data_IF_093701668382
#
_entry.id   IF_093701668382
#
_cell.length_a   1.000
_cell.length_b   1.000
_cell.length_c   1.000
_cell.angle_alpha   90.00
_cell.angle_beta   90.00
_cell.angle_gamma   90.00
#
_symmetry.space_group_name_H-M   'P 1'
#
loop_
_entity.id
_entity.type
_entity.pdbx_description
1 polymer ?
#
# COMPACT_ATOMS: atom_id res chain seq x y z
N UNK A 1 -37.36 47.11 -35.45
CA UNK A 1 -36.12 46.64 -35.81
C UNK A 1 -35.42 47.65 -35.03
N UNK A 2 -34.59 47.57 -33.51
CA UNK A 2 -33.55 48.67 -33.33
C UNK A 2 -32.51 47.61 -32.65
N UNK A 3 -31.17 47.83 -33.06
CA UNK A 3 -30.38 47.70 -32.08
C UNK A 3 -29.94 48.44 -31.36
N UNK A 4 -29.76 48.29 -30.24
CA UNK A 4 -28.95 48.95 -28.85
C UNK A 4 -27.58 48.50 -28.38
N UNK A 5 -26.80 49.05 -28.75
CA UNK A 5 -25.35 49.05 -27.66
C UNK A 5 -25.18 49.05 -26.43
N UNK A 6 -24.76 48.37 -25.83
CA UNK A 6 -23.90 49.28 -24.73
C UNK A 6 -23.07 47.92 -23.83
N UNK A 7 -21.98 49.17 -23.67
CA UNK A 7 -20.26 48.15 -22.92
C UNK A 7 -19.96 47.62 -21.79
N UNK A 8 -19.61 46.34 -21.61
CA UNK A 8 -19.12 46.05 -20.71
C UNK A 8 -17.39 46.72 -20.52
N UNK A 9 -17.45 47.42 -19.39
CA UNK A 9 -16.16 48.20 -18.43
C UNK A 9 -15.63 46.96 -17.40
N UNK A 10 -14.69 46.40 -17.66
CA UNK A 10 -13.48 45.93 -16.24
C UNK A 10 -12.52 46.22 -16.04
N UNK A 11 -12.03 46.86 -14.91
CA UNK A 11 -10.81 47.53 -14.67
C UNK A 11 -9.66 46.77 -14.30
N UNK A 12 -8.71 47.00 -14.44
CA UNK A 12 -7.38 47.21 -13.76
C UNK A 12 -7.11 45.83 -12.32
N UNK A 13 -5.78 45.47 -12.67
CA UNK A 13 -4.49 44.84 -11.95
C UNK A 13 -3.93 44.06 -11.73
N UNK A 14 -2.84 44.76 -12.59
CA UNK A 14 -1.05 44.23 -11.54
C UNK A 14 -1.38 43.17 -10.88
N UNK A 15 -0.42 42.04 -10.90
CA UNK A 15 1.09 42.45 -11.27
C UNK A 15 1.90 40.85 -11.98
N UNK A 16 2.82 40.92 -12.57
CA UNK A 16 3.95 40.49 -12.67
C UNK A 16 4.32 39.13 -11.42
N UNK A 17 5.06 38.23 -11.59
CA UNK A 17 6.31 37.91 -12.75
C UNK A 17 6.43 36.05 -12.96
N UNK A 18 6.84 35.75 -14.13
CA UNK A 18 7.99 34.85 -13.92
C UNK A 18 8.42 34.55 -15.20
N UNK A 19 9.46 35.30 -15.52
CA UNK A 19 10.28 35.21 -17.05
C UNK A 19 10.85 34.05 -16.90
N UNK A 20 11.03 33.12 -17.92
CA UNK A 20 12.01 31.82 -18.28
C UNK A 20 13.23 32.26 -17.94
N UNK A 21 14.13 31.35 -17.69
CA UNK A 21 15.83 31.78 -18.27
C UNK A 21 16.04 30.03 -17.85
N UNK A 22 15.81 29.14 -19.33
CA UNK A 22 16.96 27.93 -19.33
C UNK A 22 18.26 28.18 -19.46
N UNK A 23 18.89 27.31 -18.23
CA UNK A 23 20.41 27.01 -19.30
C UNK A 23 20.90 25.52 -19.17
N UNK A 24 21.28 24.75 -19.74
CA UNK A 24 21.88 23.01 -19.70
C UNK A 24 23.37 23.17 -19.14
N UNK A 25 22.37 21.63 -17.95
CA UNK A 25 23.86 21.27 -17.57
C UNK A 25 24.94 20.15 -18.07
N UNK A 26 26.28 20.63 -18.33
CA UNK A 26 27.24 19.22 -18.95
C UNK A 26 27.09 18.30 -17.78
N UNK A 27 27.93 17.21 -18.36
CA UNK A 27 28.17 15.80 -17.73
C UNK A 27 29.24 16.02 -16.87
N UNK A 28 29.27 15.43 -15.26
CA UNK A 28 30.23 15.38 -14.45
C UNK A 28 30.53 13.58 -14.62
N UNK A 29 32.32 13.34 -14.68
CA UNK A 29 33.05 12.13 -15.14
C UNK A 29 32.91 11.13 -13.79
N UNK A 30 33.25 9.94 -14.05
CA UNK A 30 32.64 8.87 -13.00
C UNK A 30 33.62 8.44 -13.01
N UNK A 31 35.34 8.78 -12.17
CA UNK A 31 35.97 7.88 -11.38
C UNK A 31 36.27 8.13 -9.92
N UNK A 32 35.74 7.69 -8.87
CA UNK A 32 36.94 6.78 -7.90
C UNK A 32 35.96 6.35 -7.29
N UNK A 33 36.59 4.81 -6.87
CA UNK A 33 36.25 3.57 -5.92
C UNK A 33 36.99 3.92 -5.14
N UNK A 34 36.86 4.44 -3.82
CA UNK A 34 37.51 3.83 -2.36
C UNK A 34 37.69 4.99 -1.54
N UNK A 35 36.69 5.29 -0.32
CA UNK A 35 36.88 5.69 0.84
C UNK A 35 36.28 5.53 1.74
N UNK A 36 35.54 4.37 2.78
CA UNK A 36 34.67 4.23 3.58
C UNK A 36 35.43 4.64 4.72
N UNK A 37 35.41 5.76 5.56
CA UNK A 37 35.68 5.93 6.92
C UNK A 37 34.74 5.62 7.57
N UNK A 38 35.78 5.10 8.96
CA UNK A 38 35.23 4.44 9.97
C UNK A 38 34.53 5.72 11.12
N UNK A 39 33.18 5.16 11.70
CA UNK A 39 32.89 6.64 12.91
C UNK A 39 31.85 6.24 13.85
N UNK A 40 32.01 5.61 14.50
CA UNK A 40 31.30 5.01 15.80
C UNK A 40 29.47 5.97 16.38
N UNK A 41 28.93 4.77 17.13
CA UNK A 41 27.85 4.91 17.61
C UNK A 41 28.29 5.73 19.09
N UNK A 42 27.11 6.05 19.59
CA UNK A 42 25.51 6.26 19.60
C UNK A 42 25.21 7.50 20.12
N UNK A 43 23.27 7.73 20.04
CA UNK A 43 22.70 8.40 20.96
C UNK A 43 22.96 10.09 20.92
N UNK A 44 22.15 10.33 19.53
CA UNK A 44 21.25 11.70 19.57
C UNK A 44 19.93 11.65 18.60
N UNK A 45 19.09 12.18 19.50
CA UNK A 45 17.61 12.00 18.46
C UNK A 45 18.06 13.43 17.66
N UNK A 46 17.67 12.95 16.06
CA UNK A 46 17.64 13.93 15.34
C UNK A 46 15.93 14.25 14.72
N UNK A 47 15.42 15.20 14.89
CA UNK A 47 14.12 15.54 13.81
C UNK A 47 14.73 15.81 12.33
N UNK A 48 14.32 15.74 11.59
CA UNK A 48 14.24 15.47 9.98
C UNK A 48 13.78 17.05 9.61
N UNK A 49 15.05 18.11 9.43
CA UNK A 49 14.83 18.95 8.45
C UNK A 49 15.95 18.80 7.39
N UNK A 50 15.13 18.71 5.68
CA UNK A 50 15.48 19.09 5.26
C UNK A 50 16.63 17.79 4.32
N UNK A 51 16.54 17.28 3.32
CA UNK A 51 16.92 16.85 2.25
C UNK A 51 18.56 16.75 2.15
N UNK A 52 19.32 15.34 2.02
CA UNK A 52 20.62 15.09 1.30
C UNK A 52 20.39 13.87 0.65
N UNK A 53 20.43 14.28 -0.99
CA UNK A 53 19.84 13.54 -2.02
C UNK A 53 20.69 12.16 -2.27
N UNK A 54 20.30 10.95 -1.59
CA UNK A 54 20.99 9.58 -1.82
C UNK A 54 19.44 9.36 -2.50
N UNK A 55 18.81 9.87 -3.42
CA UNK A 55 17.32 9.45 -3.44
C UNK A 55 17.06 8.70 -4.94
N UNK A 56 18.32 7.59 -5.14
CA UNK A 56 18.11 6.69 -6.22
C UNK A 56 17.12 5.03 -5.88
N UNK A 57 16.62 4.68 -4.65
CA UNK A 57 16.49 3.29 -4.30
C UNK A 57 15.56 2.86 -3.52
N UNK A 58 15.03 4.23 -2.80
CA UNK A 58 14.17 4.11 -1.62
C UNK A 58 12.70 4.99 -1.85
N UNK A 59 12.24 5.34 -3.21
CA UNK A 59 11.50 6.24 -2.88
C UNK A 59 9.85 5.46 -2.95
N UNK A 60 9.43 4.00 -2.02
CA UNK A 60 8.56 4.09 -1.98
C UNK A 60 8.56 3.10 -0.68
N UNK A 61 9.31 3.15 0.68
CA UNK A 61 9.84 2.62 1.82
C UNK A 61 8.27 2.61 2.07
N UNK A 62 7.83 1.32 2.70
CA UNK A 62 6.78 1.45 3.04
C UNK A 62 7.11 2.18 4.56
N UNK A 63 6.50 3.15 5.32
CA UNK A 63 6.71 3.59 6.86
C UNK A 63 7.25 2.59 7.85
N UNK A 64 7.88 2.68 8.87
CA UNK A 64 7.85 1.43 9.95
C UNK A 64 6.87 1.49 10.66
N UNK A 65 5.82 0.76 11.32
CA UNK A 65 4.90 0.93 12.31
C UNK A 65 5.06 1.93 13.30
N UNK A 66 4.14 2.45 13.61
CA UNK A 66 4.45 2.30 15.34
C UNK A 66 4.13 1.23 16.49
N UNK A 67 4.96 1.53 17.28
CA UNK A 67 5.15 0.75 17.96
C UNK A 67 4.25 0.53 18.75
N UNK A 68 3.64 -0.11 19.49
CA UNK A 68 2.34 -0.70 20.35
C UNK A 68 3.00 -0.20 21.88
N UNK A 69 2.25 1.00 22.45
CA UNK A 69 2.73 1.19 24.26
C UNK A 69 2.74 0.22 24.97
N UNK A 70 3.92 -0.07 26.23
CA UNK A 70 4.00 -1.14 26.79
C UNK A 70 2.85 -1.40 27.71
N UNK A 71 2.11 -0.08 28.42
CA UNK A 71 1.19 -0.11 29.54
C UNK A 71 0.38 -1.20 29.04
N UNK A 72 0.22 -1.13 27.98
CA UNK A 72 -0.98 -1.65 27.45
C UNK A 72 -1.24 -3.28 27.45
N UNK A 73 0.21 -3.97 27.48
CA UNK A 73 -0.14 -4.86 27.00
C UNK A 73 0.41 -6.33 27.80
N UNK A 74 0.00 -6.87 28.58
CA UNK A 74 0.43 -8.26 29.69
C UNK A 74 0.91 -8.95 29.06
N UNK A 75 0.63 -9.66 28.02
CA UNK A 75 0.91 -11.33 27.51
C UNK A 75 1.61 -10.74 26.23
N UNK A 76 3.05 -11.22 25.96
CA UNK A 76 3.28 -11.97 24.70
C UNK A 76 2.33 -12.57 23.14
N UNK A 77 2.31 -11.08 22.58
CA UNK A 77 1.39 -11.40 21.19
C UNK A 77 1.53 -12.61 20.74
N UNK A 78 2.78 -13.81 20.71
CA UNK A 78 2.85 -14.85 19.92
C UNK A 78 2.22 -16.02 21.04
N UNK A 79 2.98 -16.33 22.00
CA UNK A 79 3.03 -17.19 23.10
C UNK A 79 1.98 -17.04 24.01
N UNK A 80 1.61 -15.84 24.45
CA UNK A 80 0.76 -15.31 25.53
C UNK A 80 1.04 -15.34 27.03
N UNK A 81 2.03 -15.78 26.51
CA UNK A 81 3.07 -15.42 28.28
C UNK A 81 2.80 -14.26 29.10
N UNK A 82 2.47 -14.06 30.42
CA UNK A 82 2.58 -13.03 30.89
C UNK A 82 3.85 -12.33 30.71
N UNK A 83 4.11 -10.99 30.86
CA UNK A 83 4.97 -10.30 31.17
C UNK A 83 5.41 -9.78 32.63
N UNK A 84 6.51 -9.56 33.19
CA UNK A 84 6.53 -9.38 34.78
C UNK A 84 8.13 -9.19 34.89
N UNK A 85 8.87 -9.07 35.83
CA UNK A 85 9.88 -8.60 36.38
C UNK A 85 11.08 -9.40 35.73
N UNK A 86 10.60 -10.53 35.46
CA UNK A 86 11.88 -11.92 34.72
C UNK A 86 11.57 -12.08 33.37
N UNK A 87 10.56 -11.58 32.74
CA UNK A 87 10.16 -11.47 31.13
C UNK A 87 9.77 -10.21 30.95
N UNK A 88 10.78 -9.73 30.07
CA UNK A 88 10.56 -8.36 29.46
C UNK A 88 10.21 -8.21 28.38
N UNK A 89 9.42 -7.14 28.22
CA UNK A 89 9.23 -6.74 26.52
C UNK A 89 9.92 -6.40 25.56
N UNK A 90 9.49 -6.99 24.54
CA UNK A 90 10.52 -6.47 23.03
C UNK A 90 9.78 -6.38 21.53
N UNK A 91 9.84 -5.43 21.33
CA UNK A 91 9.06 -4.93 20.29
C UNK A 91 9.81 -5.79 18.49
N UNK A 92 8.69 -6.11 18.10
CA UNK A 92 9.04 -6.43 16.69
C UNK A 92 9.24 -5.35 15.68
N UNK A 93 10.13 -4.93 15.46
CA UNK A 93 10.69 -3.48 14.06
C UNK A 93 9.53 -3.63 12.71
N UNK A 94 9.37 -5.08 12.63
CA UNK A 94 8.95 -5.12 11.36
C UNK A 94 7.03 -4.50 11.51
N UNK A 95 6.24 -5.39 12.57
CA UNK A 95 4.93 -5.22 12.85
C UNK A 95 4.43 -4.68 13.59
N UNK A 96 5.59 -4.03 14.89
CA UNK A 96 5.33 -3.28 16.29
C UNK A 96 4.81 -3.84 17.10
N UNK A 97 4.51 -4.98 17.35
CA UNK A 97 4.13 -5.42 18.40
C UNK A 97 4.87 -6.15 19.54
N UNK A 98 4.28 -6.51 20.88
CA UNK A 98 5.39 -6.96 21.38
C UNK A 98 5.36 -8.45 22.07
N UNK A 99 6.55 -8.87 21.76
CA UNK A 99 6.84 -10.11 22.42
C UNK A 99 7.88 -10.88 23.69
N UNK A 100 7.92 -11.68 24.12
CA UNK A 100 8.77 -12.42 24.80
C UNK A 100 10.53 -12.32 23.57
N UNK A 101 11.07 -12.30 24.76
CA UNK A 101 12.93 -12.89 24.51
C UNK A 101 12.54 -13.96 23.42
N UNK A 102 11.86 -15.04 23.95
CA UNK A 102 11.71 -16.32 22.92
C UNK A 102 11.12 -16.44 21.35
N UNK A 103 10.10 -15.61 21.88
CA UNK A 103 9.23 -15.09 20.20
C UNK A 103 9.89 -14.10 19.61
N UNK A 104 11.04 -12.85 19.71
CA UNK A 104 11.39 -12.07 19.24
C UNK A 104 12.97 -12.51 19.05
N UNK A 105 13.34 -13.59 18.81
CA UNK A 105 15.04 -13.84 19.20
C UNK A 105 15.86 -13.39 17.99
N UNK A 106 14.97 -13.58 16.84
CA UNK A 106 15.82 -13.20 15.90
C UNK A 106 16.36 -11.13 15.11
N UNK A 107 17.05 -11.26 14.08
CA UNK A 107 17.45 -10.26 14.08
C UNK A 107 17.51 -10.24 12.44
N UNK A 108 17.49 -9.69 11.83
CA UNK A 108 17.36 -9.57 10.22
C UNK A 108 17.06 -8.31 9.89
N UNK A 109 17.17 -8.41 8.65
CA UNK A 109 17.16 -6.74 7.77
C UNK A 109 15.86 -6.53 6.74
N UNK A 110 15.04 -5.33 6.96
CA UNK A 110 13.62 -5.16 6.43
C UNK A 110 13.75 -4.13 5.58
N UNK A 111 14.10 -4.77 4.43
CA UNK A 111 14.27 -3.88 3.25
C UNK A 111 13.16 -2.89 2.55
N UNK A 112 12.02 -3.56 2.80
CA UNK A 112 10.80 -2.56 2.13
C UNK A 112 10.88 -1.61 3.46
N UNK A 113 10.74 -1.98 4.69
CA UNK A 113 11.02 -0.16 5.59
C UNK A 113 12.33 0.41 5.87
N UNK A 114 13.50 0.29 5.09
CA UNK A 114 14.25 0.77 4.85
C UNK A 114 15.29 0.83 5.80
N UNK A 115 15.09 -0.59 6.88
CA UNK A 115 16.08 -1.41 7.40
C UNK A 115 16.77 -2.60 7.24
N UNK A 116 18.15 -1.52 6.47
CA UNK A 116 19.44 -2.07 6.36
C UNK A 116 20.36 -2.60 7.10
N UNK A 117 20.18 -2.06 8.15
CA UNK A 117 20.77 -2.86 9.43
C UNK A 117 20.09 -4.21 10.31
N UNK A 118 20.36 -5.25 10.34
CA UNK A 118 19.78 -6.41 11.09
C UNK A 118 18.96 -5.59 12.39
N UNK A 119 17.17 -5.99 12.45
CA UNK A 119 16.28 -5.21 13.59
C UNK A 119 15.72 -6.41 14.12
N UNK A 120 15.34 -6.03 15.50
CA UNK A 120 14.36 -7.49 16.16
C UNK A 120 13.76 -7.55 15.63
N UNK A 121 12.91 -8.93 15.25
CA UNK A 121 12.01 -9.35 14.39
C UNK A 121 11.05 -10.55 15.50
N UNK A 122 9.71 -10.34 15.48
CA UNK A 122 8.81 -11.83 15.87
C UNK A 122 9.57 -12.95 14.80
N UNK A 123 9.05 -14.30 15.64
CA UNK A 123 9.22 -15.12 14.69
C UNK A 123 8.16 -15.40 13.25
N UNK A 124 6.77 -15.16 13.40
CA UNK A 124 6.27 -14.90 11.88
C UNK A 124 6.76 -13.84 11.07
N UNK A 125 6.83 -12.90 12.10
CA UNK A 125 8.13 -11.91 10.75
C UNK A 125 9.10 -12.15 10.11
N UNK A 126 9.84 -12.57 10.73
CA UNK A 126 11.36 -13.37 10.05
C UNK A 126 10.74 -14.52 9.24
N UNK A 127 9.62 -15.12 9.03
CA UNK A 127 9.70 -16.10 8.18
C UNK A 127 9.55 -15.31 6.81
N UNK A 128 8.14 -14.18 6.87
CA UNK A 128 7.87 -13.55 5.82
C UNK A 128 8.89 -12.37 5.39
N UNK A 129 9.43 -11.94 6.41
CA UNK A 129 10.63 -10.88 5.77
C UNK A 129 11.79 -11.33 4.92
N UNK A 130 12.40 -12.42 5.14
CA UNK A 130 13.75 -13.81 4.57
C UNK A 130 12.64 -13.59 2.81
N UNK A 131 11.94 -14.04 2.85
CA UNK A 131 11.08 -13.83 1.59
C UNK A 131 10.69 -12.68 0.82
N UNK A 132 10.44 -11.54 1.13
CA UNK A 132 10.70 -10.42 0.65
C UNK A 132 11.87 -9.52 0.55
N UNK A 133 12.28 -9.76 1.10
CA UNK A 133 14.23 -9.15 1.43
C UNK A 133 14.60 -9.81 0.08
N UNK A 134 14.28 -11.17 -0.09
CA UNK A 134 15.16 -11.85 -1.40
C UNK A 134 13.91 -11.19 -2.94
N UNK A 135 13.25 -10.67 -2.69
CA UNK A 135 12.62 -10.14 -3.18
C UNK A 135 12.70 -8.49 -3.61
N UNK A 136 12.91 -7.91 -2.61
CA UNK A 136 13.56 -6.50 -2.73
C UNK A 136 14.68 -6.04 -3.38
N UNK A 137 15.69 -7.03 -2.72
CA UNK A 137 17.26 -6.95 -2.95
C UNK A 137 17.57 -7.95 -5.02
N UNK A 138 17.24 -8.92 -4.66
CA UNK A 138 17.15 -9.75 -5.94
C UNK A 138 16.51 -9.63 -7.24
N UNK A 139 15.27 -9.86 -6.98
CA UNK A 139 14.09 -9.64 -8.23
C UNK A 139 13.75 -8.64 -8.61
N UNK A 140 13.29 -6.96 -7.47
CA UNK A 140 13.20 -6.09 -8.28
C UNK A 140 13.92 -5.33 -9.04
N UNK A 141 15.36 -5.18 -8.39
CA UNK A 141 15.97 -4.64 -9.35
C UNK A 141 16.14 -5.32 -10.68
N UNK A 142 16.38 -6.75 -11.42
CA UNK A 142 16.20 -7.36 -12.09
C UNK A 142 14.90 -6.39 -13.03
N UNK A 143 13.67 -6.75 -12.52
CA UNK A 143 12.79 -6.64 -13.53
C UNK A 143 12.60 -4.91 -13.35
N UNK A 144 13.04 -4.12 -12.78
CA UNK A 144 12.77 -2.47 -12.83
C UNK A 144 14.08 -1.94 -13.96
N UNK A 145 15.10 -2.43 -13.84
CA UNK A 145 16.46 -2.03 -15.04
C UNK A 145 15.67 -3.25 -16.34
N UNK A 146 14.93 -4.12 -16.25
CA UNK A 146 14.48 -5.03 -17.57
C UNK A 146 15.79 -5.75 -18.49
N UNK A 147 14.88 -6.38 -19.08
CA UNK A 147 15.64 -7.12 -20.05
C UNK A 147 15.67 -7.37 -21.32
N UNK A 148 16.35 -7.50 -22.69
CA UNK A 148 15.72 -7.64 -23.86
C UNK A 148 15.41 -9.07 -23.92
N UNK A 149 13.86 -9.42 -24.64
CA UNK A 149 13.60 -10.58 -25.15
C UNK A 149 13.05 -10.47 -26.48
N UNK A 150 13.11 -12.09 -27.05
CA UNK A 150 12.85 -12.06 -28.45
C UNK A 150 11.13 -12.31 -28.53
N UNK A 151 10.32 -11.72 -29.40
CA UNK A 151 9.24 -12.01 -29.75
C UNK A 151 8.80 -12.60 -31.36
N UNK A 152 8.12 -13.58 -31.31
CA UNK A 152 7.68 -13.87 -32.52
C UNK A 152 6.42 -13.55 -32.85
N UNK A 153 5.97 -13.27 -33.75
CA UNK A 153 5.20 -12.61 -34.62
C UNK A 153 4.57 -13.92 -35.74
N UNK A 154 3.36 -13.83 -36.48
CA UNK A 154 2.97 -14.38 -37.35
C UNK A 154 4.05 -14.27 -39.04
N UNK A 155 4.60 -13.53 -38.72
CA UNK A 155 5.81 -13.44 -40.24
C UNK A 155 7.33 -12.51 -39.53
N UNK A 156 7.19 -12.01 -38.29
CA UNK A 156 8.52 -11.15 -38.24
C UNK A 156 9.30 -11.35 -36.76
N UNK A 157 10.30 -11.58 -36.19
CA UNK A 157 11.17 -11.53 -34.87
C UNK A 157 11.54 -10.62 -34.75
N UNK A 158 10.89 -9.74 -33.56
CA UNK A 158 11.76 -8.59 -32.99
C UNK A 158 11.83 -8.55 -31.32
N UNK A 159 12.99 -8.01 -31.21
CA UNK A 159 13.54 -7.71 -29.98
C UNK A 159 12.65 -6.21 -29.33
N UNK A 160 12.24 -7.01 -27.89
CA UNK A 160 11.30 -6.13 -26.83
C UNK A 160 12.36 -5.83 -25.55
N UNK A 161 12.28 -4.70 -25.15
CA UNK A 161 12.34 -4.61 -23.55
C UNK A 161 11.56 -4.51 -23.09
N UNK A 162 11.71 -5.80 -22.06
CA UNK A 162 10.75 -5.83 -20.53
C UNK A 162 11.29 -5.23 -19.70
N UNK A 163 10.27 -4.42 -18.52
CA UNK A 163 10.79 -4.11 -17.18
C UNK A 163 9.46 -3.79 -16.97
N UNK A 164 9.91 -3.81 -15.40
CA UNK A 164 8.35 -3.76 -14.31
C UNK A 164 8.28 -2.05 -13.98
N UNK A 165 7.05 -1.26 -13.87
CA UNK A 165 7.13 -0.24 -13.37
C UNK A 165 6.68 -0.19 -12.25
N UNK A 166 7.44 -0.05 -11.15
CA UNK A 166 6.60 -0.22 -9.72
C UNK A 166 5.69 1.04 -9.63
N UNK A 167 5.60 2.09 -9.84
CA UNK A 167 4.81 2.83 -9.50
C UNK A 167 3.24 2.83 -10.14
N UNK A 168 3.18 2.45 -11.21
CA UNK A 168 2.40 1.56 -11.83
C UNK A 168 1.83 0.61 -11.50
N UNK A 169 2.43 -0.61 -10.82
CA UNK A 169 2.69 -2.28 -10.92
C UNK A 169 2.21 -2.46 -12.29
N UNK A 170 2.98 -2.18 -13.33
CA UNK A 170 3.06 -2.57 -14.30
C UNK A 170 3.73 -3.18 -15.13
N UNK A 171 4.25 -4.32 -16.05
CA UNK A 171 5.34 -4.91 -17.00
C UNK A 171 4.90 -3.77 -17.66
N UNK A 172 6.03 -3.08 -18.80
CA UNK A 172 5.89 -2.79 -19.91
C UNK A 172 6.94 -3.42 -21.25
N UNK A 173 6.37 -3.49 -22.07
CA UNK A 173 7.61 -3.91 -23.40
C UNK A 173 7.18 -3.03 -24.30
N UNK A 174 8.69 -2.70 -25.07
CA UNK A 174 8.29 -2.10 -26.12
C UNK A 174 9.71 -2.61 -27.36
N UNK A 175 9.33 -2.50 -28.64
CA UNK A 175 10.52 -2.62 -29.44
C UNK A 175 11.49 -1.79 -29.27
N UNK A 176 12.76 -3.13 -28.86
CA UNK A 176 14.30 -2.20 -28.74
C UNK A 176 14.89 -3.24 -29.66
N UNK A 177 15.77 -1.96 -30.23
CA UNK A 177 17.14 -2.43 -30.78
C UNK A 177 18.44 -2.01 -30.35
N UNK A 178 19.25 -3.56 -29.87
CA UNK A 178 20.18 -3.47 -28.61
C UNK A 178 21.37 -2.82 -29.30
N UNK A 179 21.53 -2.90 -30.50
CA UNK A 179 22.68 -1.82 -31.22
C UNK A 179 22.64 -0.78 -31.30
N UNK A 180 21.86 0.10 -31.53
CA UNK A 180 21.30 1.34 -31.27
C UNK A 180 21.18 2.02 -30.05
N UNK A 181 20.76 1.16 -28.98
CA UNK A 181 19.90 1.40 -27.85
C UNK A 181 18.71 2.35 -28.02
N UNK A 182 17.96 2.11 -28.94
CA UNK A 182 16.67 3.17 -29.69
C UNK A 182 15.51 2.27 -29.30
N UNK A 183 14.68 2.64 -28.95
CA UNK A 183 13.06 1.97 -28.76
C UNK A 183 12.14 2.44 -29.88
N UNK A 184 11.44 1.66 -30.28
CA UNK A 184 10.40 2.20 -31.37
C UNK A 184 8.83 1.39 -30.92
N UNK A 185 8.09 2.12 -31.69
CA UNK A 185 6.61 1.85 -32.11
C UNK A 185 6.33 1.92 -30.63
N UNK A 186 5.05 1.39 -30.18
CA UNK A 186 4.02 1.63 -29.08
C UNK A 186 4.53 0.91 -28.03
N UNK A 187 4.54 1.37 -26.22
CA UNK A 187 4.75 0.68 -25.31
C UNK A 187 3.49 0.09 -25.23
N UNK A 188 3.53 -1.30 -24.81
CA UNK A 188 2.51 -2.84 -24.21
C UNK A 188 2.45 -2.69 -23.37
N UNK A 189 1.58 -2.72 -22.54
CA UNK A 189 1.71 -2.63 -20.86
C UNK A 189 0.61 -4.19 -20.58
N UNK A 190 1.44 -4.56 -19.40
CA UNK A 190 0.71 -5.99 -19.09
C UNK A 190 0.47 -6.12 -17.35
N UNK A 191 -1.04 -5.27 -16.55
CA UNK A 191 -0.63 -5.29 -15.45
C UNK A 191 -0.25 -6.36 -14.71
N UNK A 192 0.00 -6.27 -13.75
CA UNK A 192 1.10 -7.27 -12.98
C UNK A 192 -0.53 -7.89 -11.82
N UNK A 193 -1.43 -7.01 -11.11
CA UNK A 193 -2.90 -7.47 -11.21
C UNK A 193 -3.98 -8.52 -11.92
N UNK A 194 -3.59 -8.55 -13.23
CA UNK A 194 -4.39 -9.31 -14.51
C UNK A 194 -3.48 -10.45 -14.94
N UNK A 195 -2.06 -10.52 -14.25
CA UNK A 195 -1.68 -12.14 -14.86
C UNK A 195 -2.28 -13.14 -13.62
N UNK A 196 -2.81 -14.02 -14.59
CA UNK A 196 -3.33 -15.49 -14.00
C UNK A 196 -2.52 -16.44 -14.05
N UNK A 197 -1.57 -16.63 -14.87
CA UNK A 197 -0.41 -17.49 -14.68
C UNK A 197 0.80 -17.24 -15.75
N UNK A 198 1.99 -17.56 -14.96
CA UNK A 198 3.34 -17.53 -15.94
C UNK A 198 4.13 -19.07 -15.86
N UNK A 199 3.96 -19.52 -17.09
CA UNK A 199 4.45 -20.74 -17.68
C UNK A 199 5.50 -20.86 -18.41
N UNK A 200 6.30 -22.17 -18.36
CA UNK A 200 7.35 -22.16 -19.85
C UNK A 200 6.42 -22.57 -20.87
N UNK A 201 7.09 -22.25 -22.04
CA UNK A 201 6.26 -22.29 -23.88
C UNK A 201 7.30 -22.53 -24.45
N UNK A 202 7.21 -23.64 -25.06
CA UNK A 202 7.70 -24.09 -26.68
C UNK A 202 7.53 -22.41 -27.30
N UNK A 203 9.04 -22.07 -28.07
CA UNK A 203 8.78 -20.65 -28.65
C UNK A 203 9.64 -21.18 -29.75
N UNK A 204 9.59 -20.15 -31.25
CA UNK A 204 10.14 -20.11 -32.20
C UNK A 204 9.46 -20.67 -33.24
N UNK A 205 10.25 -20.79 -34.62
CA UNK A 205 9.73 -21.46 -35.81
C UNK A 205 9.32 -23.21 -35.58
N UNK A 206 10.33 -23.39 -34.85
CA UNK A 206 10.80 -25.41 -34.68
C UNK A 206 10.59 -25.22 -33.21
N UNK A 207 9.72 -25.00 -32.47
CA UNK A 207 9.18 -24.87 -30.91
C UNK A 207 10.71 -25.52 -30.36
N UNK A 208 11.77 -25.48 -30.77
CA UNK A 208 13.05 -25.73 -30.36
C UNK A 208 13.58 -25.17 -28.86
N UNK A 209 12.79 -24.19 -28.96
CA UNK A 209 13.34 -23.06 -27.58
C UNK A 209 12.45 -22.81 -26.79
N UNK A 210 12.59 -22.66 -25.17
CA UNK A 210 11.65 -22.67 -23.84
C UNK A 210 11.39 -21.50 -23.76
N UNK A 211 10.56 -20.15 -23.73
CA UNK A 211 10.43 -19.13 -23.21
C UNK A 211 9.51 -18.75 -22.21
N UNK A 212 9.13 -17.66 -22.24
CA UNK A 212 8.04 -17.36 -20.86
C UNK A 212 6.58 -17.22 -21.46
N UNK A 213 5.68 -17.81 -20.58
CA UNK A 213 4.66 -17.32 -20.92
C UNK A 213 3.74 -16.05 -20.05
N UNK A 214 3.30 -15.41 -20.21
CA UNK A 214 2.65 -14.80 -19.12
C UNK A 214 0.67 -14.66 -19.68
N UNK A 215 0.10 -15.00 -18.89
CA UNK A 215 -1.31 -14.79 -19.25
C UNK A 215 -2.12 -14.26 -18.51
N UNK A 216 -3.04 -13.42 -18.93
CA UNK A 216 -3.78 -11.86 -18.63
C UNK A 216 -4.94 -12.07 -19.31
N UNK A 217 -5.90 -12.48 -18.23
CA UNK A 217 -7.39 -12.55 -18.73
C UNK A 217 -7.28 -13.67 -19.82
N UNK A 218 -7.43 -13.19 -21.05
CA UNK A 218 -7.69 -14.21 -22.49
C UNK A 218 -6.66 -13.84 -23.23
N UNK A 219 -5.44 -13.35 -22.95
CA UNK A 219 -4.61 -12.57 -23.82
C UNK A 219 -3.26 -13.43 -23.11
N UNK A 220 -2.21 -14.02 -24.09
CA UNK A 220 -1.10 -14.46 -24.03
C UNK A 220 -0.08 -13.93 -24.41
N UNK A 221 0.79 -13.28 -23.26
CA UNK A 221 2.37 -12.65 -23.85
C UNK A 221 3.44 -13.54 -24.15
N UNK A 222 4.19 -13.90 -25.08
CA UNK A 222 4.99 -14.88 -24.98
C UNK A 222 6.19 -14.30 -25.27
N UNK A 223 7.55 -14.46 -24.58
CA UNK A 223 8.95 -13.75 -24.62
C UNK A 223 10.00 -15.06 -24.19
N UNK A 224 10.68 -15.04 -25.81
CA UNK A 224 11.54 -16.26 -25.76
C UNK A 224 13.18 -15.62 -24.97
N UNK A 225 13.55 -15.60 -23.91
CA UNK A 225 14.79 -15.20 -23.19
C UNK A 225 15.97 -15.67 -24.04
N UNK A 226 17.19 -15.15 -23.74
CA UNK A 226 18.53 -15.28 -24.35
C UNK A 226 18.99 -16.74 -23.77
N UNK A 227 18.59 -17.08 -22.69
CA UNK A 227 19.27 -18.05 -21.70
C UNK A 227 18.20 -18.64 -20.59
N UNK A 228 18.74 -20.06 -20.60
CA UNK A 228 17.88 -20.74 -19.58
C UNK A 228 17.85 -20.25 -18.44
N UNK A 229 19.01 -19.95 -17.62
CA UNK A 229 19.11 -19.01 -16.52
C UNK A 229 18.22 -17.67 -16.28
N UNK A 230 18.23 -16.55 -17.38
CA UNK A 230 17.70 -15.20 -18.02
C UNK A 230 16.19 -15.96 -17.45
N UNK A 231 15.26 -17.16 -18.12
CA UNK A 231 14.15 -17.35 -18.28
C UNK A 231 13.56 -17.80 -16.64
N UNK A 232 14.23 -18.21 -16.03
CA UNK A 232 14.15 -18.76 -14.62
C UNK A 232 14.33 -18.24 -13.40
N UNK A 233 15.51 -16.99 -13.66
CA UNK A 233 15.45 -15.68 -12.91
C UNK A 233 14.00 -14.57 -12.91
N UNK A 234 13.56 -14.62 -14.27
CA UNK A 234 12.47 -13.86 -14.53
C UNK A 234 10.82 -14.25 -14.06
N UNK A 235 11.02 -15.69 -14.25
CA UNK A 235 9.61 -16.48 -13.80
C UNK A 235 9.53 -16.37 -12.67
N UNK A 236 10.94 -16.30 -11.94
CA UNK A 236 10.93 -16.53 -10.07
C UNK A 236 10.94 -15.02 -9.90
N UNK A 237 11.01 -13.95 -10.69
CA UNK A 237 10.94 -13.07 -10.26
C UNK A 237 9.70 -12.35 -10.35
N UNK A 238 8.98 -12.77 -11.78
CA UNK A 238 7.39 -12.20 -11.81
C UNK A 238 6.46 -12.92 -10.75
N UNK A 239 6.43 -14.04 -10.33
CA UNK A 239 5.53 -14.91 -9.71
C UNK A 239 5.92 -14.41 -8.36
N UNK A 240 7.35 -14.06 -7.68
CA UNK A 240 7.66 -13.19 -6.63
C UNK A 240 6.93 -11.98 -6.63
N UNK A 241 6.96 -11.19 -7.42
CA UNK A 241 6.50 -9.79 -7.84
C UNK A 241 4.53 -9.98 -7.53
N UNK A 242 3.68 -11.01 -8.50
CA UNK A 242 2.62 -11.66 -7.57
C UNK A 242 2.26 -12.03 -6.61
N UNK A 243 3.40 -12.49 -5.73
CA UNK A 243 3.39 -13.22 -4.33
C UNK A 243 3.01 -12.16 -3.43
N UNK A 244 4.38 -11.05 -3.56
CA UNK A 244 4.15 -10.07 -2.79
C UNK A 244 2.97 -8.79 -2.74
N UNK A 245 2.49 -8.38 -3.81
CA UNK A 245 1.20 -7.95 -4.53
C UNK A 245 -0.08 -8.86 -3.71
N UNK A 246 -0.03 -10.29 -3.90
CA UNK A 246 -1.17 -10.60 -3.04
C UNK A 246 -1.04 -10.75 -1.83
N UNK A 247 0.03 -10.46 -0.85
CA UNK A 247 0.14 -10.65 0.40
C UNK A 247 -0.26 -9.16 0.82
N UNK A 248 0.14 -7.79 0.22
CA UNK A 248 -0.08 -6.57 0.21
C UNK A 248 -1.81 -6.12 0.12
N UNK A 249 -2.42 -7.36 -0.45
CA UNK A 249 -3.62 -6.66 -1.00
C UNK A 249 -4.66 -7.65 0.27
N UNK A 250 -4.30 -8.16 0.43
CA UNK A 250 -4.87 -9.23 2.15
C UNK A 250 -4.49 -8.38 3.10
N UNK A 251 -3.34 -7.99 3.48
CA UNK A 251 -2.90 -6.93 4.65
C UNK A 251 -3.80 -5.86 4.43
N UNK A 252 -3.92 -5.22 3.33
CA UNK A 252 -4.97 -3.93 3.03
C UNK A 252 -6.70 -4.26 3.21
N UNK A 253 -7.27 -5.55 3.00
CA UNK A 253 -8.62 -5.98 3.22
C UNK A 253 -8.68 -6.17 4.52
N UNK A 254 -7.99 -6.85 5.17
CA UNK A 254 -7.65 -7.05 6.49
C UNK A 254 -8.02 -5.53 7.15
N UNK A 255 -7.17 -4.72 7.12
CA UNK A 255 -7.36 -3.33 7.85
C UNK A 255 -8.37 -3.11 7.42
N UNK A 256 -9.15 -3.06 6.16
CA UNK A 256 -10.07 -2.46 5.78
C UNK A 256 -11.44 -2.74 6.71
N UNK A 257 -11.38 -4.10 6.76
CA UNK A 257 -12.29 -5.52 7.63
C UNK A 257 -12.14 -4.56 9.04
N UNK A 258 -11.03 -4.64 9.60
CA UNK A 258 -11.18 -4.17 11.40
C UNK A 258 -11.58 -2.91 11.24
N UNK A 259 -11.57 -1.86 10.37
CA UNK A 259 -11.97 -0.08 9.85
C UNK A 259 -13.19 -0.47 10.20
N UNK A 260 -14.04 -1.22 9.13
CA UNK A 260 -15.68 -1.32 9.25
C UNK A 260 -16.57 -1.74 10.34
N UNK A 261 -15.25 -3.09 11.00
CA UNK A 261 -16.14 -3.65 12.13
C UNK A 261 -16.37 -2.33 13.60
N UNK A 262 -15.02 -1.47 13.61
CA UNK A 262 -14.92 -0.33 14.71
C UNK A 262 -16.18 0.56 13.90
N UNK A 263 -16.34 1.09 13.05
CA UNK A 263 -17.92 1.69 12.43
C UNK A 263 -19.00 1.39 12.86
N UNK A 264 -19.23 -0.18 12.56
CA UNK A 264 -20.45 -0.61 12.41
C UNK A 264 -20.56 -0.77 14.01
N UNK A 265 -19.63 -0.99 15.18
CA UNK A 265 -19.41 -1.00 16.49
C UNK A 265 -20.45 0.41 16.92
N UNK A 266 -19.77 1.34 16.74
CA UNK A 266 -19.70 3.14 16.60
C UNK A 266 -21.17 3.00 15.87
N UNK A 267 -21.79 2.36 15.16
CA UNK A 267 -23.36 2.69 14.76
C UNK A 267 -24.17 2.08 15.98
N UNK A 268 -23.84 0.93 16.04
CA UNK A 268 -24.55 0.10 17.17
C UNK A 268 -24.72 0.55 18.43
N UNK A 269 -23.47 1.29 19.39
CA UNK A 269 -23.43 2.22 20.29
C UNK A 269 -24.43 3.60 20.06
N UNK A 270 -24.36 4.03 18.46
CA UNK A 270 -25.60 5.25 18.40
C UNK A 270 -26.65 4.59 18.25
N UNK A 271 -26.98 3.93 17.41
CA UNK A 271 -28.63 3.36 17.47
C UNK A 271 -29.09 2.69 18.70
N UNK A 272 -28.29 2.13 19.92
CA UNK A 272 -28.12 1.94 21.68
C UNK A 272 -28.91 3.23 21.99
N UNK A 273 -28.20 3.96 21.77
CA UNK A 273 -28.52 5.23 22.47
C UNK A 273 -29.76 6.49 22.16
N UNK A 274 -30.00 6.12 20.94
CA UNK A 274 -31.03 6.69 20.22
C UNK A 274 -32.40 6.57 20.60
N UNK A 275 -32.12 4.81 20.52
CA UNK A 275 -33.58 4.06 21.33
C UNK A 275 -33.65 4.65 22.59
N UNK A 276 -32.64 4.80 23.27
CA UNK A 276 -32.76 4.61 24.85
C UNK A 276 -33.78 6.09 25.16
N UNK A 277 -33.00 7.37 24.47
CA UNK A 277 -33.61 8.39 24.25
C UNK A 277 -35.03 8.12 24.03
N UNK A 278 -35.63 7.96 22.58
CA UNK A 278 -36.64 7.59 22.23
C UNK A 278 -37.92 6.79 23.13
N UNK A 279 -37.13 6.07 23.74
CA UNK A 279 -38.09 5.09 25.11
C UNK A 279 -38.39 6.46 26.27
N UNK A 280 -37.22 6.93 26.51
CA UNK A 280 -37.70 7.95 27.57
C UNK A 280 -38.25 9.15 27.25
N UNK A 281 -38.57 9.63 26.12
CA UNK A 281 -39.65 10.72 25.68
C UNK A 281 -40.89 10.26 25.92
N UNK A 282 -41.23 8.80 24.94
CA UNK A 282 -42.29 7.78 24.99
C UNK A 282 -43.04 7.88 26.13
N UNK A 283 -41.72 7.33 27.33
CA UNK A 283 -42.49 7.51 29.10
C UNK A 283 -42.75 8.63 29.67
N UNK A 284 -42.02 9.30 29.05
CA UNK A 284 -42.23 11.32 29.58
C UNK A 284 -43.40 11.67 29.06
N UNK A 285 -43.70 11.16 27.57
CA UNK A 285 -44.96 11.85 27.20
C UNK A 285 -46.51 11.05 27.55
N UNK A 286 -46.03 9.48 27.78
CA UNK A 286 -47.01 8.72 28.83
C UNK A 286 -47.51 9.44 30.23
N UNK A 287 -46.21 9.38 31.23
CA UNK A 287 -46.44 9.74 32.66
C UNK A 287 -47.25 11.37 32.32
N UNK A 288 -46.58 12.26 31.66
CA UNK A 288 -47.65 13.43 31.38
C UNK A 288 -49.26 13.60 30.78
N UNK A 289 -49.46 12.73 29.84
CA UNK A 289 -50.88 12.08 29.72
C UNK A 289 -51.35 11.42 30.69
N UNK A 290 -50.91 10.60 31.58
CA UNK A 290 -51.22 10.20 32.42
C UNK A 290 -51.59 10.64 34.43
N UNK A 291 -51.16 11.77 33.98
CA UNK A 291 -51.38 12.88 35.39
C UNK A 291 -52.50 13.88 35.07
N UNK A 292 -52.30 14.31 33.66
CA UNK A 292 -53.79 14.90 32.92
C UNK A 292 -54.81 13.73 33.07
N UNK A 293 -55.20 13.01 32.81
CA UNK A 293 -55.90 12.05 33.05
C UNK A 293 -56.53 11.78 34.52
N UNK A 294 -55.63 12.04 35.33
CA UNK A 294 -56.06 11.59 36.86
C UNK A 294 -56.76 13.03 37.11
N UNK A 295 -55.54 14.05 36.78
CA UNK A 295 -56.19 15.19 37.19
C UNK A 295 -57.88 15.56 36.69
N UNK A 296 -57.94 15.66 35.51
CA UNK A 296 -59.84 15.74 34.59
C UNK A 296 -60.52 14.30 35.83
N UNK A 297 -59.68 13.75 35.97
CA UNK A 297 -60.87 12.65 36.76
C UNK A 297 -60.93 12.86 38.21
N UNK A 298 -60.31 13.70 38.97
CA UNK A 298 -60.22 14.10 40.44
C UNK A 298 -61.37 15.66 39.89
N UNK A 299 -61.34 16.29 39.17
CA UNK A 299 -61.93 17.26 38.54
C UNK A 299 -63.24 16.95 38.33
N UNK A 300 -63.58 16.24 37.38
CA UNK A 300 -64.89 15.12 37.84
C UNK A 300 -65.38 14.81 38.93
N UNK A 301 -64.53 14.17 39.63
CA UNK A 301 -65.00 14.09 41.39
C UNK A 301 -65.88 15.09 41.89
N UNK A 302 -64.77 16.24 42.15
CA UNK A 302 -64.67 17.28 42.91
C UNK A 302 -66.20 18.15 42.29
N UNK A 303 -66.67 17.82 41.13
CA UNK A 303 -67.57 18.92 41.19
C UNK A 303 -69.23 17.73 40.39
N UNK A 304 -69.02 16.89 40.36
CA UNK A 304 -70.00 15.81 40.28
C UNK A 304 -70.49 15.82 38.80
N UNK A 305 -69.49 15.92 37.71
CA UNK A 305 -69.78 16.47 36.61
C UNK A 305 -69.61 14.76 36.21
N UNK A 306 -71.11 14.80 35.25
CA UNK A 306 -71.81 13.70 35.14
C UNK A 306 -70.41 12.92 33.19
N UNK A 307 -70.07 11.67 33.35
CA UNK A 307 -69.41 11.54 31.92
C UNK A 307 -70.30 11.26 31.16
N UNK A 308 -70.36 12.86 30.33
CA UNK A 308 -70.63 12.85 28.73
C UNK A 308 -70.50 11.38 28.24
N UNK A 309 -71.06 10.07 28.14
CA UNK A 309 -70.73 8.92 26.89
C UNK A 309 -70.53 9.58 25.51
N UNK A 310 -69.33 9.22 25.04
CA UNK A 310 -69.73 9.69 23.44
C UNK A 310 -68.99 8.23 22.93
#
# INVERSE_FOLDING_TARGET
MAASAFPQQITTGLSALVAYCFQPSQPCDFSDKTQFLKCDNPSRRLVPTEKCSTDGLFLNAAFPPQWVKDDFIEACGLCNVEFGLLKRKHHCRSCGLIFCGHCAATFDRVVKLGYIEPVRLCNDCTTTIQSENDFFEKFLPLLEIGDVFTKYGLLRKRQVHLKYVRSTSLFQYQQFNPVTKSYKGDTEAIPLDKITSVREVSVGPDHAKLGILIAVDSQEHRFDAATEQQRQQWMDAIVGARRLRDALLVAEREKRAKQVEKENDEIRDMSENLLMMEKRRATFQEDRMRRRGEKREQLRAKYNLAIVAS
#
